data_IF_813968524400
#
_entry.id   IF_813968524400
#
_cell.length_a   1.000
_cell.length_b   1.000
_cell.length_c   1.000
_cell.angle_alpha   90.00
_cell.angle_beta   90.00
_cell.angle_gamma   90.00
#
_symmetry.space_group_name_H-M   'P 1'
#
loop_
_entity.id
_entity.type
_entity.pdbx_description
1 polymer ?
#
# COMPACT_ATOMS: atom_id res chain seq x y z
N UNK A 1 6.21 6.09 8.11
CA UNK A 1 4.46 5.69 8.30
C UNK A 1 3.85 6.45 6.84
N UNK A 2 3.57 5.23 6.33
CA UNK A 2 2.34 5.41 4.83
C UNK A 2 1.67 4.97 5.20
N UNK A 3 0.68 6.63 4.80
CA UNK A 3 -0.98 6.58 4.78
C UNK A 3 -1.22 6.29 3.36
N UNK A 4 -1.77 4.83 3.03
CA UNK A 4 -2.70 5.11 2.06
C UNK A 4 -4.30 5.46 2.31
N UNK A 5 -4.65 6.36 1.30
CA UNK A 5 -5.96 5.80 1.30
C UNK A 5 -6.72 4.94 0.21
N UNK A 6 -7.56 3.79 0.35
CA UNK A 6 -8.79 3.23 -0.75
C UNK A 6 -9.50 4.53 -1.24
N UNK A 7 -9.64 4.65 -2.70
CA UNK A 7 -11.14 5.59 -3.20
C UNK A 7 -11.62 4.40 -3.88
N UNK A 8 -12.71 4.59 -4.01
CA UNK A 8 -13.56 4.03 -5.13
C UNK A 8 -13.45 4.66 -6.30
N UNK A 9 -14.09 4.34 -7.57
CA UNK A 9 -14.29 5.03 -8.48
C UNK A 9 -15.16 4.20 -9.44
N UNK A 10 -16.38 4.88 -10.47
CA UNK A 10 -16.43 4.53 -11.69
C UNK A 10 -15.71 4.23 -12.38
N UNK A 11 -16.10 3.18 -13.03
CA UNK A 11 -15.61 2.42 -14.18
C UNK A 11 -14.93 3.02 -15.72
N UNK A 12 -15.08 4.42 -15.66
CA UNK A 12 -14.15 5.21 -16.72
C UNK A 12 -12.85 5.46 -16.81
N UNK A 13 -12.41 5.23 -18.37
CA UNK A 13 -10.90 4.87 -18.31
C UNK A 13 -9.93 6.17 -18.38
N UNK A 14 -10.72 7.66 -18.03
CA UNK A 14 -9.66 8.90 -18.49
C UNK A 14 -9.61 9.45 -16.98
N UNK A 15 -8.60 9.86 -16.00
CA UNK A 15 -8.57 10.41 -15.12
C UNK A 15 -8.61 11.64 -15.51
N UNK A 16 -9.25 12.93 -15.47
CA UNK A 16 -9.37 14.18 -15.35
C UNK A 16 -8.37 15.08 -14.49
N UNK A 17 -7.52 16.11 -14.93
CA UNK A 17 -7.04 16.77 -14.01
C UNK A 17 -7.93 17.46 -13.19
N UNK A 18 -9.47 17.61 -13.26
CA UNK A 18 -10.14 17.63 -12.25
C UNK A 18 -10.45 16.65 -11.34
N UNK A 19 -10.39 15.14 -11.63
CA UNK A 19 -10.61 14.05 -10.76
C UNK A 19 -9.52 13.77 -9.84
N UNK A 20 -8.48 14.16 -10.02
CA UNK A 20 -7.28 14.39 -9.38
C UNK A 20 -7.57 15.35 -8.62
N UNK A 21 -7.78 16.57 -8.65
CA UNK A 21 -7.99 17.73 -7.61
C UNK A 21 -8.98 17.47 -6.70
N UNK A 22 -10.10 16.75 -6.99
CA UNK A 22 -11.13 16.25 -6.43
C UNK A 22 -10.36 15.04 -5.72
N UNK A 23 -9.83 14.09 -6.19
CA UNK A 23 -9.29 12.91 -4.86
C UNK A 23 -8.31 13.78 -3.83
N UNK A 24 -7.63 14.76 -4.09
CA UNK A 24 -6.45 15.28 -3.31
C UNK A 24 -7.21 15.98 -2.32
N UNK A 25 -8.56 16.80 -2.83
CA UNK A 25 -9.12 17.34 -1.49
C UNK A 25 -9.90 16.63 -0.93
N UNK A 26 -10.50 15.15 -0.97
CA UNK A 26 -10.62 14.63 -0.35
C UNK A 26 -9.77 13.66 0.66
N UNK A 27 -8.34 13.43 0.30
CA UNK A 27 -7.78 13.33 0.92
C UNK A 27 -7.16 14.05 2.22
N UNK A 28 -7.03 15.59 1.83
CA UNK A 28 -6.75 16.71 2.89
C UNK A 28 -8.09 17.19 3.65
N UNK A 29 -9.29 16.59 3.46
CA UNK A 29 -10.53 17.15 4.23
C UNK A 29 -10.22 15.73 5.70
N UNK A 30 -9.33 15.05 5.38
CA UNK A 30 -9.25 13.85 6.70
C UNK A 30 -8.89 14.45 8.00
N UNK A 31 -8.93 14.06 9.08
CA UNK A 31 -8.80 14.25 10.38
C UNK A 31 -7.87 13.15 10.81
N UNK A 32 -6.99 13.42 11.63
CA UNK A 32 -6.03 12.32 12.33
C UNK A 32 -6.42 12.39 13.30
N UNK A 33 -6.75 11.10 13.72
CA UNK A 33 -7.82 10.28 14.43
C UNK A 33 -7.11 8.94 15.29
N UNK A 34 -6.04 9.16 15.85
CA UNK A 34 -5.21 7.80 16.54
C UNK A 34 -6.31 7.08 16.99
N UNK A 35 -6.92 7.26 18.22
CA UNK A 35 -7.98 6.36 18.58
C UNK A 35 -8.62 5.28 17.71
N UNK A 36 -8.77 5.90 16.34
CA UNK A 36 -9.85 5.37 15.47
C UNK A 36 -8.42 4.23 14.44
N UNK A 37 -9.31 2.83 14.20
CA UNK A 37 -8.28 2.05 13.29
C UNK A 37 -8.61 2.61 11.86
N UNK A 38 -7.09 2.63 11.40
CA UNK A 38 -6.56 3.48 9.91
C UNK A 38 -6.02 4.56 10.92
N UNK A 39 -6.49 5.61 11.73
CA UNK A 39 -5.97 6.14 12.38
C UNK A 39 -6.40 7.57 11.50
N UNK A 40 -7.00 7.68 10.68
CA UNK A 40 -7.87 8.97 10.20
C UNK A 40 -9.28 8.65 10.02
N UNK A 41 -10.12 9.98 10.51
CA UNK A 41 -11.22 10.36 10.04
C UNK A 41 -12.00 11.06 9.47
N UNK A 42 -12.76 11.07 9.15
CA UNK A 42 -13.47 11.94 8.00
C UNK A 42 -14.74 12.68 8.90
N UNK A 43 -14.59 14.03 8.69
CA UNK A 43 -15.61 14.55 9.22
C UNK A 43 -17.29 13.82 8.80
N UNK A 44 -18.26 13.87 9.26
CA UNK A 44 -19.80 13.84 8.52
C UNK A 44 -19.95 14.19 7.21
N UNK A 45 -19.61 13.69 6.30
CA UNK A 45 -20.41 14.04 4.63
C UNK A 45 -18.95 14.47 3.95
N UNK A 46 -17.66 14.42 4.73
CA UNK A 46 -16.78 14.62 3.64
C UNK A 46 -15.76 13.38 3.26
N UNK A 47 -16.40 12.10 3.81
CA UNK A 47 -15.38 10.68 3.48
C UNK A 47 -16.38 10.59 1.54
N UNK A 48 -16.69 11.26 1.03
CA UNK A 48 -16.91 11.52 -0.42
C UNK A 48 -16.79 12.96 -0.36
N UNK A 49 -16.42 13.33 -1.59
CA UNK A 49 -16.56 14.30 -2.86
C UNK A 49 -17.43 14.53 -4.26
N UNK A 50 -18.21 15.31 -4.63
CA UNK A 50 -19.06 14.66 -5.87
C UNK A 50 -19.98 13.29 -5.65
N UNK A 51 -20.23 13.16 -6.74
CA UNK A 51 -20.91 11.28 -7.29
C UNK A 51 -20.12 10.28 -7.39
N UNK A 52 -18.59 10.61 -7.63
CA UNK A 52 -17.72 9.72 -7.86
C UNK A 52 -17.02 9.09 -6.70
N UNK A 53 -16.66 9.93 -6.18
CA UNK A 53 -14.95 9.68 -5.22
C UNK A 53 -15.86 9.68 -3.74
N UNK A 54 -15.40 8.42 -3.14
CA UNK A 54 -15.69 7.77 -1.59
C UNK A 54 -14.34 7.11 -1.22
N UNK A 55 -13.90 7.26 -0.20
CA UNK A 55 -13.37 6.67 0.83
C UNK A 55 -13.73 5.08 1.19
N UNK A 56 -13.47 4.48 0.85
CA UNK A 56 -13.38 3.00 0.98
C UNK A 56 -12.74 2.11 1.94
N UNK A 57 -11.45 2.86 2.04
CA UNK A 57 -10.57 2.29 3.22
C UNK A 57 -9.31 3.32 3.67
N UNK A 58 -9.00 2.98 4.75
CA UNK A 58 -7.61 3.57 5.11
C UNK A 58 -6.57 2.53 5.55
N UNK A 59 -5.40 2.74 5.12
CA UNK A 59 -4.21 1.74 5.62
C UNK A 59 -3.28 2.71 6.50
N UNK A 60 -3.02 2.56 7.42
CA UNK A 60 -1.88 2.72 8.32
C UNK A 60 -0.78 2.16 8.64
N UNK A 61 0.14 1.80 7.93
CA UNK A 61 1.32 1.37 8.08
C UNK A 61 2.60 1.82 8.52
N UNK A 62 2.89 0.80 9.58
CA UNK A 62 4.69 1.44 9.87
C UNK A 62 5.08 0.47 9.72
N UNK A 63 6.25 0.97 9.18
CA UNK A 63 7.62 -0.16 9.01
C UNK A 63 9.09 -0.06 9.65
N UNK A 64 9.81 -0.67 9.54
CA UNK A 64 11.43 -0.74 9.91
C UNK A 64 11.80 -1.54 8.93
N UNK A 65 13.14 -1.16 7.96
CA UNK A 65 13.78 -1.58 7.10
C UNK A 65 14.97 -2.38 7.10
N UNK A 66 15.31 -3.36 7.18
CA UNK A 66 16.61 -3.78 7.27
C UNK A 66 17.64 -4.00 6.28
N UNK A 67 18.37 -3.58 5.98
CA UNK A 67 18.79 -4.15 4.33
C UNK A 67 20.64 -4.12 4.87
N UNK A 68 21.05 -5.47 3.80
CA UNK A 68 22.35 -5.91 3.40
C UNK A 68 22.72 -5.94 2.37
N UNK A 69 23.75 -5.89 1.64
CA UNK A 69 24.48 -6.73 0.30
C UNK A 69 23.51 -8.14 0.10
N UNK A 70 23.24 -9.15 1.02
CA UNK A 70 22.37 -10.59 0.90
C UNK A 70 20.82 -10.33 0.97
N UNK A 71 20.86 -9.83 1.81
CA UNK A 71 19.19 -9.70 2.19
C UNK A 71 18.56 -8.28 2.88
N UNK A 72 17.34 -8.06 2.27
CA UNK A 72 16.49 -7.11 2.83
C UNK A 72 15.37 -7.80 3.66
N UNK A 73 14.96 -7.23 4.85
CA UNK A 73 13.90 -7.58 5.98
C UNK A 73 13.13 -6.11 6.54
N UNK A 74 12.03 -6.21 5.92
CA UNK A 74 10.97 -5.19 6.28
C UNK A 74 10.04 -5.66 6.90
N UNK A 75 9.73 -5.32 8.40
CA UNK A 75 8.74 -5.76 9.22
C UNK A 75 7.95 -4.49 9.38
N UNK A 76 6.27 -5.01 8.90
CA UNK A 76 5.66 -3.68 8.66
C UNK A 76 4.52 -4.62 9.86
N UNK A 77 4.27 -3.09 10.66
CA UNK A 77 2.82 -3.15 10.94
C UNK A 77 1.68 -2.48 10.64
N UNK A 78 0.89 -2.95 9.92
CA UNK A 78 -0.25 -2.32 9.23
C UNK A 78 -1.62 -1.99 10.12
N UNK A 79 -2.49 -1.32 10.13
CA UNK A 79 -3.19 -1.00 10.50
C UNK A 79 -4.41 -0.39 9.69
N UNK A 80 -5.91 -1.51 9.06
CA UNK A 80 -6.38 -0.91 8.36
C UNK A 80 -8.05 -0.63 9.13
N UNK A 81 -8.97 -0.14 8.11
CA UNK A 81 -10.02 0.04 8.20
C UNK A 81 -10.90 -0.33 7.00
N UNK A 82 -11.84 -1.04 6.81
CA UNK A 82 -12.67 -1.16 5.23
C UNK A 82 -13.91 -0.29 5.78
N UNK A 83 -14.12 0.68 5.10
CA UNK A 83 -15.43 1.02 5.11
C UNK A 83 -16.74 0.49 4.55
N UNK A 84 -16.20 -0.53 3.62
CA UNK A 84 -17.06 -1.25 2.99
C UNK A 84 -17.84 -2.29 3.77
N UNK A 85 -16.87 -3.13 4.50
CA UNK A 85 -17.41 -4.30 5.35
C UNK A 85 -17.79 -4.12 6.50
N UNK A 86 -17.55 -2.66 6.56
CA UNK A 86 -16.99 -1.85 8.23
C UNK A 86 -16.28 -2.71 9.28
N UNK A 87 -15.16 -3.18 8.78
CA UNK A 87 -14.04 -4.22 9.99
C UNK A 87 -12.48 -3.18 9.47
N UNK A 88 -12.05 -3.47 10.91
CA UNK A 88 -10.94 -2.96 11.31
C UNK A 88 -9.48 -4.41 11.51
N UNK A 89 -8.62 -4.36 10.65
CA UNK A 89 -7.84 -4.85 10.76
C UNK A 89 -6.29 -4.43 11.16
N UNK A 90 -5.59 -5.38 12.20
CA UNK A 90 -4.22 -5.17 12.12
C UNK A 90 -3.46 -6.29 12.05
N UNK A 91 -2.72 -6.01 11.59
CA UNK A 91 -1.56 -6.96 10.91
C UNK A 91 -0.22 -6.92 11.27
N UNK A 92 0.52 -8.04 11.56
CA UNK A 92 1.97 -8.23 11.59
C UNK A 92 2.46 -8.98 10.16
N UNK A 93 3.18 -7.68 9.72
CA UNK A 93 3.69 -8.73 8.12
C UNK A 93 5.26 -8.68 8.24
N UNK A 94 6.00 -9.32 7.47
CA UNK A 94 7.74 -9.70 7.31
C UNK A 94 7.60 -10.09 6.03
N UNK A 95 8.43 -8.67 5.32
CA UNK A 95 8.72 -9.04 4.04
C UNK A 95 10.40 -9.16 4.01
N UNK A 96 10.96 -10.30 3.51
CA UNK A 96 12.21 -10.99 3.07
C UNK A 96 12.31 -10.95 1.66
N UNK A 97 13.53 -10.64 1.41
CA UNK A 97 13.77 -10.38 0.16
C UNK A 97 15.70 -10.70 0.31
N UNK A 98 15.67 -11.99 -0.17
CA UNK A 98 17.09 -12.84 -0.17
C UNK A 98 17.87 -12.76 -1.59
N UNK A 99 18.55 -11.50 -1.54
CA UNK A 99 19.31 -11.23 -2.79
C UNK A 99 20.25 -11.96 -2.96
N UNK A 100 21.22 -12.53 -2.09
CA UNK A 100 22.27 -13.72 -2.11
C UNK A 100 22.00 -14.83 -3.02
N UNK A 101 20.40 -15.39 -2.81
CA UNK A 101 20.10 -16.38 -3.30
C UNK A 101 19.76 -16.37 -4.84
N UNK A 102 19.05 -15.25 -4.91
CA UNK A 102 18.84 -14.62 -6.84
C UNK A 102 20.47 -14.16 -6.65
N UNK A 103 21.64 -13.75 -6.60
CA UNK A 103 22.32 -14.29 -6.92
C UNK A 103 23.18 -15.29 -7.49
N UNK A 104 23.12 -16.23 -6.79
CA UNK A 104 23.59 -18.09 -6.61
C UNK A 104 22.55 -18.58 -7.80
N UNK A 105 21.23 -18.35 -8.23
CA UNK A 105 20.39 -19.21 -9.05
C UNK A 105 21.05 -18.65 -10.10
N UNK A 106 21.28 -17.00 -10.37
CA UNK A 106 21.60 -16.18 -11.89
C UNK A 106 22.41 -16.99 -12.65
N UNK A 107 23.93 -17.13 -11.73
CA UNK A 107 24.89 -17.85 -11.72
C UNK A 107 25.05 -19.00 -11.81
N UNK A 108 24.05 -20.16 -11.43
CA UNK A 108 24.08 -21.51 -11.89
C UNK A 108 23.44 -21.60 -12.60
N UNK A 109 22.31 -21.10 -13.43
CA UNK A 109 22.10 -21.26 -14.86
C UNK A 109 22.58 -20.62 -15.67
N UNK A 110 23.24 -19.64 -15.96
CA UNK A 110 24.30 -19.10 -16.20
C UNK A 110 25.57 -20.35 -16.44
N UNK A 111 25.84 -21.04 -15.71
CA UNK A 111 26.93 -22.31 -15.84
C UNK A 111 25.89 -23.36 -16.55
N UNK A 112 25.01 -23.66 -15.88
CA UNK A 112 23.90 -24.66 -17.01
C UNK A 112 23.67 -24.43 -18.11
N UNK A 113 23.85 -23.23 -18.73
CA UNK A 113 22.94 -23.34 -20.38
C UNK A 113 24.43 -23.07 -21.40
N UNK A 114 25.94 -22.98 -19.87
CA UNK A 114 26.71 -22.50 -21.16
C UNK A 114 27.74 -24.40 -21.23
N UNK A 115 27.02 -25.38 -20.04
CA UNK A 115 27.28 -26.57 -20.12
C UNK A 115 26.55 -27.29 -20.91
N UNK A 116 25.43 -27.20 -21.59
CA UNK A 116 24.67 -27.32 -23.21
C UNK A 116 25.21 -26.87 -23.90
N UNK A 117 25.69 -26.03 -24.32
CA UNK A 117 26.14 -25.46 -25.65
C UNK A 117 27.59 -25.78 -26.14
N UNK A 118 27.96 -26.97 -25.93
CA UNK A 118 29.17 -27.17 -25.88
C UNK A 118 29.13 -29.01 -26.10
#
# INVERSE_FOLDING_TARGET
MVLTCGLCWSKDLDFTYSEFVLSIQLIKSAIVDPPVKGGLRWPLGKESIGERFSVVGVWHTKFKAYKSLTMGLKIIQADRFDFLTNSGETTNEVNLKLKGIIGHLKVSLLISLRTLEK
#
